data_IF_983000951876
#
_entry.id   IF_983000951876
#
_cell.length_a   1.000
_cell.length_b   1.000
_cell.length_c   1.000
_cell.angle_alpha   90.00
_cell.angle_beta   90.00
_cell.angle_gamma   90.00
#
_symmetry.space_group_name_H-M   'P 1'
#
loop_
_entity.id
_entity.type
_entity.pdbx_description
1 polymer ?
#
# COMPACT_ATOMS: atom_id res chain seq x y z
N UNK A 1 -1.15 14.23 4.58
CA UNK A 1 0.40 14.14 5.29
C UNK A 1 -0.38 12.69 6.39
N UNK A 2 -1.21 12.53 7.10
CA UNK A 2 -1.50 11.49 7.94
C UNK A 2 -1.13 10.21 7.43
N UNK A 3 -1.67 10.11 5.70
CA UNK A 3 -1.64 8.77 5.14
C UNK A 3 0.25 8.39 4.86
N UNK A 4 0.67 9.49 4.61
CA UNK A 4 2.48 9.23 4.33
C UNK A 4 2.83 8.33 6.03
N UNK A 5 1.98 8.38 7.13
CA UNK A 5 2.66 8.17 8.48
C UNK A 5 2.11 7.18 8.70
N UNK A 6 0.95 6.63 8.04
CA UNK A 6 0.24 4.96 8.17
C UNK A 6 1.19 4.11 7.62
N UNK A 7 1.10 3.30 8.22
CA UNK A 7 2.17 1.78 8.26
C UNK A 7 0.99 0.88 7.04
N UNK A 8 -0.23 0.60 7.71
CA UNK A 8 -1.27 0.53 6.64
C UNK A 8 -1.44 1.02 5.55
N UNK A 9 -1.16 1.93 5.29
CA UNK A 9 -1.71 2.48 3.94
C UNK A 9 -0.68 2.94 2.70
N UNK A 10 0.89 2.91 3.19
CA UNK A 10 1.80 3.05 2.02
C UNK A 10 3.14 1.72 2.66
N UNK A 11 3.38 1.56 1.66
CA UNK A 11 4.51 0.25 1.67
C UNK A 11 5.85 0.44 2.64
N UNK A 12 5.99 1.99 2.16
CA UNK A 12 7.26 2.66 2.92
C UNK A 12 6.94 3.82 3.16
N UNK A 13 6.27 4.05 4.49
CA UNK A 13 6.06 5.53 5.24
C UNK A 13 7.24 6.73 4.67
N UNK A 14 6.52 7.85 4.44
CA UNK A 14 7.62 8.60 3.79
C UNK A 14 7.65 9.74 5.52
N UNK A 15 6.78 9.89 6.18
CA UNK A 15 6.72 10.57 7.56
C UNK A 15 6.73 9.75 8.81
N UNK A 16 7.44 10.16 9.55
CA UNK A 16 7.65 9.47 11.03
C UNK A 16 6.91 10.14 11.95
N UNK A 17 5.53 9.83 11.99
CA UNK A 17 4.33 10.64 12.70
C UNK A 17 4.41 9.80 14.71
N UNK A 18 4.08 11.04 15.25
CA UNK A 18 4.20 10.35 17.01
C UNK A 18 3.20 11.21 17.59
N UNK A 19 1.95 10.06 18.33
CA UNK A 19 0.90 10.80 18.30
C UNK A 19 -0.33 9.64 18.11
N UNK A 20 -1.25 9.95 17.95
CA UNK A 20 -2.69 9.21 16.87
C UNK A 20 -2.97 9.49 15.59
N UNK A 21 -2.08 8.80 14.77
CA UNK A 21 -2.36 9.30 13.37
C UNK A 21 -3.49 7.75 12.72
N UNK A 22 -4.58 7.66 13.47
CA UNK A 22 -5.63 6.80 12.93
C UNK A 22 -5.57 5.56 12.99
N UNK A 23 -5.77 4.03 12.42
CA UNK A 23 -6.47 2.95 11.88
C UNK A 23 -6.91 2.17 11.30
N UNK A 24 -6.79 0.99 11.09
CA UNK A 24 -6.93 -0.03 10.04
C UNK A 24 -8.81 -0.08 10.19
N UNK A 25 -9.35 0.46 11.44
CA UNK A 25 -10.69 0.39 11.57
C UNK A 25 -11.03 1.63 11.29
N UNK A 26 -10.60 2.15 10.85
CA UNK A 26 -11.07 3.57 9.83
C UNK A 26 -11.19 4.83 10.76
N UNK A 27 -10.28 4.30 12.29
CA UNK A 27 -10.52 5.69 13.39
C UNK A 27 -9.82 6.85 12.79
N UNK A 28 -10.84 7.93 12.92
CA UNK A 28 -9.72 9.67 12.73
C UNK A 28 -8.28 9.71 13.43
N UNK A 29 -7.67 10.13 12.65
CA UNK A 29 -6.34 10.78 13.44
C UNK A 29 -6.63 11.85 14.58
N UNK A 30 -5.89 11.73 15.43
CA UNK A 30 -5.83 13.28 16.46
C UNK A 30 -5.91 14.49 15.47
N UNK A 31 -6.37 15.43 16.15
CA UNK A 31 -6.66 16.69 16.03
C UNK A 31 -4.97 17.44 15.60
N UNK A 32 -4.38 18.11 14.61
CA UNK A 32 -2.74 18.03 14.50
C UNK A 32 -2.30 19.04 15.46
N UNK A 33 -2.67 19.30 16.23
CA UNK A 33 -2.34 20.10 17.75
C UNK A 33 -1.59 19.05 18.81
N UNK A 34 -2.06 17.82 18.54
CA UNK A 34 -1.53 16.71 19.25
C UNK A 34 -0.57 15.90 18.61
N UNK A 35 -0.38 15.79 17.85
CA UNK A 35 0.50 15.01 16.71
C UNK A 35 1.71 15.97 16.30
N UNK A 36 2.85 15.25 16.49
CA UNK A 36 4.05 15.54 15.78
C UNK A 36 4.55 14.99 14.56
N UNK A 37 5.27 15.12 13.62
CA UNK A 37 5.99 14.49 12.47
C UNK A 37 7.25 14.94 12.39
N UNK A 38 8.29 14.21 11.81
CA UNK A 38 9.63 14.30 11.00
C UNK A 38 9.25 13.45 9.84
N UNK A 39 10.44 13.83 9.00
CA UNK A 39 10.69 12.96 7.75
C UNK A 39 11.28 11.74 8.14
N UNK A 40 10.99 10.92 6.96
CA UNK A 40 11.55 8.87 7.41
C UNK A 40 13.06 9.40 7.25
N UNK A 41 14.23 8.66 7.49
CA UNK A 41 15.55 8.84 6.98
C UNK A 41 15.39 8.04 5.76
N UNK A 42 15.11 7.60 5.27
CA UNK A 42 14.85 7.14 3.89
C UNK A 42 14.46 8.37 2.97
N UNK A 43 13.32 8.95 3.19
CA UNK A 43 12.47 10.25 2.50
C UNK A 43 13.80 11.41 2.48
N UNK A 44 14.63 11.77 3.35
CA UNK A 44 15.43 12.76 3.77
C UNK A 44 16.66 12.16 2.42
N UNK A 45 16.76 10.92 2.73
CA UNK A 45 18.04 10.83 1.76
C UNK A 45 17.62 10.52 0.09
N UNK A 46 16.64 9.54 0.06
CA UNK A 46 16.36 9.20 -1.62
C UNK A 46 15.65 10.41 -2.02
N UNK A 47 14.87 11.54 -1.42
CA UNK A 47 13.61 12.28 -1.98
C UNK A 47 14.33 13.71 -1.91
N UNK A 48 15.18 14.25 -1.12
CA UNK A 48 15.57 15.53 -1.26
C UNK A 48 16.99 15.56 -0.86
N UNK A 49 17.95 14.78 -1.21
CA UNK A 49 19.26 14.98 -0.78
C UNK A 49 19.72 15.71 -2.48
N UNK A 50 20.64 16.50 -2.53
CA UNK A 50 20.88 17.24 -3.29
C UNK A 50 20.17 18.13 -3.92
N UNK A 51 18.85 18.38 -3.32
CA UNK A 51 17.97 19.40 -4.13
C UNK A 51 19.03 21.24 -4.33
N UNK A 52 19.35 21.56 -3.43
CA UNK A 52 20.24 22.52 -3.22
C UNK A 52 21.32 22.55 -4.28
N UNK A 53 21.89 21.32 -5.07
CA UNK A 53 22.37 21.59 -5.84
C UNK A 53 22.36 21.56 -7.16
N UNK A 54 21.56 22.47 -7.49
CA UNK A 54 20.94 22.67 -8.75
C UNK A 54 20.40 21.43 -9.11
N UNK A 55 19.96 20.93 -9.04
CA UNK A 55 19.72 18.84 -9.58
C UNK A 55 17.78 19.46 -9.95
N UNK A 56 17.43 20.16 -9.87
CA UNK A 56 15.99 19.89 -10.30
C UNK A 56 15.74 21.71 -10.66
N UNK A 57 14.61 22.13 -11.74
CA UNK A 57 14.21 23.15 -11.91
C UNK A 57 13.38 23.71 -10.56
N UNK A 58 13.35 25.30 -10.35
CA UNK A 58 12.22 25.52 -9.26
C UNK A 58 11.96 26.36 -10.12
N UNK A 59 10.59 26.64 -9.46
CA UNK A 59 9.46 27.84 -10.16
C UNK A 59 8.60 28.75 -8.82
N UNK A 60 8.34 29.69 -9.49
CA UNK A 60 7.15 30.64 -8.21
C UNK A 60 6.14 29.99 -7.83
N UNK A 61 5.96 30.22 -6.85
CA UNK A 61 4.67 29.61 -6.12
C UNK A 61 3.53 30.33 -6.20
N UNK A 62 2.48 30.05 -5.89
CA UNK A 62 1.15 30.59 -6.26
C UNK A 62 1.13 32.62 -6.57
N UNK A 63 1.66 33.10 -5.75
CA UNK A 63 1.38 34.45 -5.47
C UNK A 63 2.77 34.67 -6.07
N UNK A 64 3.96 34.12 -6.22
CA UNK A 64 5.39 35.16 -6.54
C UNK A 64 6.32 35.17 -5.95
N UNK A 65 5.78 35.09 -4.26
CA UNK A 65 6.68 35.20 -3.17
C UNK A 65 7.49 34.69 -2.85
N UNK A 66 7.39 32.85 -3.00
CA UNK A 66 8.69 31.81 -2.83
C UNK A 66 9.21 31.01 -4.36
N UNK A 67 10.26 30.59 -4.49
CA UNK A 67 10.08 29.73 -5.22
C UNK A 67 9.54 27.73 -4.53
N UNK A 68 9.27 27.15 -5.00
CA UNK A 68 9.28 26.11 -5.03
C UNK A 68 10.01 24.66 -6.17
N UNK A 69 9.95 23.16 -5.67
CA UNK A 69 11.12 22.67 -7.23
C UNK A 69 9.64 22.55 -7.66
N UNK A 70 9.82 21.97 -8.97
CA UNK A 70 8.79 21.37 -9.28
C UNK A 70 9.01 20.16 -9.87
N UNK A 71 9.57 19.23 -9.39
CA UNK A 71 10.36 18.33 -9.33
C UNK A 71 11.09 17.74 -8.16
N UNK A 72 10.86 16.40 -7.18
CA UNK A 72 12.19 16.34 -6.31
C UNK A 72 13.03 15.51 -7.33
N UNK A 73 14.09 15.82 -6.93
CA UNK A 73 15.45 14.20 -7.08
C UNK A 73 15.14 12.81 -7.42
N UNK A 74 14.74 12.31 -6.55
CA UNK A 74 14.40 11.23 -6.14
C UNK A 74 14.96 10.21 -6.81
N UNK A 75 16.00 9.98 -5.73
CA UNK A 75 16.65 8.58 -5.82
C UNK A 75 16.15 6.98 -5.97
N UNK A 76 15.18 6.85 -5.74
CA UNK A 76 14.57 5.49 -5.98
C UNK A 76 12.57 5.71 -6.40
N UNK A 77 13.16 4.69 -7.15
CA UNK A 77 11.24 5.11 -8.15
C UNK A 77 9.94 4.99 -6.95
N UNK A 78 10.25 5.54 -6.57
CA UNK A 78 9.42 6.09 -5.30
C UNK A 78 7.38 5.92 -5.82
N UNK A 79 6.93 6.13 -7.05
CA UNK A 79 5.78 6.10 -7.84
C UNK A 79 5.39 4.78 -7.39
N UNK A 80 6.28 3.65 -8.24
CA UNK A 80 5.62 2.24 -8.22
C UNK A 80 6.28 1.92 -6.79
N UNK A 81 7.48 2.03 -5.38
CA UNK A 81 6.90 1.30 -4.29
C UNK A 81 6.30 1.96 -3.62
N UNK A 82 5.68 3.40 -3.77
CA UNK A 82 4.59 3.48 -3.27
C UNK A 82 3.10 3.20 -3.82
N UNK A 83 2.92 3.29 -4.57
CA UNK A 83 1.98 3.38 -5.73
C UNK A 83 1.47 4.43 -5.83
N UNK A 84 0.06 4.84 -6.25
CA UNK A 84 -0.72 6.20 -6.64
C UNK A 84 -2.12 5.73 -7.09
N UNK A 85 -2.99 6.42 -6.24
CA UNK A 85 -4.58 6.42 -6.25
C UNK A 85 -4.75 7.84 -6.93
N UNK A 86 -5.69 7.93 -8.02
CA UNK A 86 -6.31 9.52 -7.95
C UNK A 86 -7.14 9.57 -9.18
N UNK A 87 -8.39 10.19 -8.50
CA UNK A 87 -9.41 10.38 -10.24
C UNK A 87 -9.42 12.19 -10.59
N UNK A 88 -9.23 11.85 -11.57
CA UNK A 88 -9.18 13.47 -12.17
C UNK A 88 -10.72 13.63 -13.20
N UNK A 89 -10.55 14.44 -14.11
CA UNK A 89 -11.74 14.79 -14.86
C UNK A 89 -11.58 13.88 -16.18
N UNK A 90 -12.17 12.85 -16.40
CA UNK A 90 -12.34 12.20 -17.63
C UNK A 90 -11.44 11.12 -17.53
N UNK A 91 -10.46 10.91 -16.84
CA UNK A 91 -9.79 9.72 -16.20
C UNK A 91 -9.12 9.55 -14.45
N UNK A 92 -8.57 8.38 -14.00
CA UNK A 92 -8.19 7.53 -12.86
C UNK A 92 -7.04 6.48 -12.79
N UNK A 93 -6.57 6.67 -12.03
CA UNK A 93 -5.24 6.49 -12.00
C UNK A 93 -4.95 5.37 -10.62
N UNK A 94 -4.77 4.05 -10.43
CA UNK A 94 -4.62 3.20 -9.88
C UNK A 94 -3.21 1.94 -10.07
N UNK A 95 -1.69 2.68 -9.13
CA UNK A 95 -1.01 1.45 -9.06
C UNK A 95 -0.76 0.94 -7.90
N UNK A 96 -0.69 -0.19 -7.80
CA UNK A 96 -0.25 -0.76 -6.29
C UNK A 96 1.28 -0.42 -6.47
N UNK A 97 1.73 -0.57 -4.90
CA UNK A 97 2.89 -0.13 -4.52
C UNK A 97 4.06 -2.27 -4.64
N UNK A 98 5.21 -1.53 -4.52
CA UNK A 98 5.76 -2.86 -4.74
C UNK A 98 7.17 -2.82 -3.82
N UNK A 99 8.17 -4.16 -3.77
CA UNK A 99 9.09 -4.13 -3.15
C UNK A 99 10.10 -3.06 -3.48
N UNK A 100 10.66 -2.61 -2.66
CA UNK A 100 11.90 -1.86 -3.15
C UNK A 100 13.45 -2.37 -3.57
N UNK A 101 13.18 -3.88 -3.38
CA UNK A 101 14.98 -4.69 -3.71
C UNK A 101 14.21 -5.12 -5.21
N UNK A 102 13.27 -5.55 -5.31
CA UNK A 102 12.75 -6.12 -6.89
C UNK A 102 12.80 -5.00 -7.62
N UNK A 103 12.29 -3.58 -7.18
CA UNK A 103 12.39 -2.47 -8.48
C UNK A 103 13.96 -2.40 -8.39
N UNK A 104 14.66 -2.13 -7.43
CA UNK A 104 15.97 -1.67 -7.66
C UNK A 104 16.93 -2.97 -8.45
N UNK A 105 16.78 -4.07 -8.34
CA UNK A 105 16.86 -5.34 -9.37
C UNK A 105 16.48 -5.15 -10.99
N UNK A 106 15.22 -4.90 -10.82
CA UNK A 106 14.70 -4.84 -12.03
C UNK A 106 15.15 -3.41 -12.58
N UNK A 107 15.52 -2.31 -12.12
CA UNK A 107 16.15 -1.29 -12.33
C UNK A 107 17.86 -1.42 -13.23
N UNK A 108 18.34 -2.19 -12.28
CA UNK A 108 19.52 -2.79 -12.76
C UNK A 108 19.96 -3.52 -13.66
N UNK A 109 18.87 -4.23 -13.95
CA UNK A 109 18.46 -5.17 -15.28
C UNK A 109 18.04 -4.84 -16.33
N UNK A 110 17.41 -3.68 -16.13
CA UNK A 110 17.25 -2.68 -17.41
C UNK A 110 18.62 -1.79 -17.75
N UNK A 111 19.03 -1.49 -17.09
CA UNK A 111 20.44 -0.89 -17.45
C UNK A 111 21.25 -1.30 -17.96
N UNK A 112 21.70 -2.56 -17.47
CA UNK A 112 22.76 -3.88 -18.18
C UNK A 112 21.69 -4.19 -19.79
N UNK A 113 20.55 -4.32 -19.59
CA UNK A 113 19.91 -4.49 -21.09
C UNK A 113 18.28 -3.22 -21.51
N UNK A 114 19.20 -2.43 -22.21
CA UNK A 114 18.18 -1.71 -22.12
C UNK A 114 16.97 -2.16 -23.34
N UNK A 115 17.28 -3.72 -23.71
CA UNK A 115 15.84 -4.29 -25.10
C UNK A 115 15.38 -5.52 -23.98
N UNK A 116 15.37 -5.55 -22.29
CA UNK A 116 15.15 -6.34 -21.96
C UNK A 116 13.62 -6.40 -21.44
N UNK A 117 12.98 -7.71 -22.06
CA UNK A 117 11.16 -7.34 -22.83
C UNK A 117 10.46 -7.43 -21.25
N UNK A 118 9.28 -6.88 -21.23
CA UNK A 118 8.23 -6.55 -19.47
C UNK A 118 8.42 -8.02 -19.25
N UNK A 119 8.63 -9.26 -20.16
CA UNK A 119 7.84 -10.84 -19.53
C UNK A 119 9.36 -11.38 -18.91
N UNK A 120 10.94 -10.71 -19.30
CA UNK A 120 12.26 -10.96 -18.35
C UNK A 120 12.01 -9.76 -17.73
N UNK A 121 11.41 -8.25 -17.29
CA UNK A 121 11.45 -7.92 -15.83
C UNK A 121 10.92 -8.38 -14.67
N UNK A 122 9.29 -8.99 -15.44
CA UNK A 122 8.57 -9.68 -14.79
C UNK A 122 9.19 -10.47 -13.57
N UNK A 123 10.49 -11.13 -14.22
CA UNK A 123 11.48 -12.23 -13.39
C UNK A 123 11.64 -11.64 -12.36
N UNK A 124 12.47 -10.29 -12.75
CA UNK A 124 12.67 -9.17 -10.90
C UNK A 124 11.70 -8.99 -10.36
N UNK A 125 10.70 -8.50 -10.85
CA UNK A 125 9.82 -7.91 -10.43
C UNK A 125 8.45 -8.92 -10.76
N UNK A 126 8.04 -9.76 -9.20
CA UNK A 126 6.99 -10.66 -9.91
C UNK A 126 5.79 -10.24 -9.46
N UNK A 127 5.14 -9.06 -8.95
CA UNK A 127 4.28 -8.62 -8.26
C UNK A 127 4.36 -7.20 -7.86
N UNK A 128 2.95 -7.08 -7.60
CA UNK A 128 2.84 -6.02 -6.37
C UNK A 128 3.34 -6.95 -4.98
N UNK A 129 3.51 -5.96 -3.90
CA UNK A 129 3.71 -5.92 -2.32
C UNK A 129 2.77 -5.02 -1.72
N UNK A 130 2.22 -5.31 -0.90
CA UNK A 130 0.92 -4.52 -0.48
C UNK A 130 1.62 -4.48 1.49
N UNK A 131 1.49 -3.39 1.72
CA UNK A 131 1.83 -2.81 3.41
C UNK A 131 0.51 -3.46 4.38
N UNK A 132 -0.38 -4.15 3.99
CA UNK A 132 -1.05 -5.07 4.55
C UNK A 132 -0.48 -7.05 4.62
N UNK A 133 -0.02 -7.48 3.64
CA UNK A 133 0.17 -8.44 3.41
C UNK A 133 -0.87 -8.97 2.59
N UNK A 134 -1.71 -10.24 2.87
CA UNK A 134 -2.93 -10.53 2.03
C UNK A 134 -1.74 -11.94 0.99
N UNK A 135 -2.81 -12.32 0.42
CA UNK A 135 -2.21 -13.28 -0.89
C UNK A 135 -3.16 -12.97 -2.51
N UNK A 136 -1.90 -12.61 -2.97
CA UNK A 136 -2.35 -12.22 -4.78
C UNK A 136 -3.52 -14.07 -5.17
N UNK A 137 -4.41 -13.84 -5.83
CA UNK A 137 -4.75 -15.17 -6.53
C UNK A 137 -4.21 -15.04 -7.91
N UNK A 138 -3.49 -16.12 -8.43
CA UNK A 138 -3.11 -15.56 -9.58
C UNK A 138 -2.15 -14.87 -10.54
N UNK A 139 -1.91 -15.21 -11.76
CA UNK A 139 -0.72 -13.96 -11.88
C UNK A 139 -1.08 -13.66 -13.41
N UNK A 140 -2.41 -13.77 -13.56
CA UNK A 140 -2.95 -13.49 -15.15
C UNK A 140 -3.06 -11.81 -15.16
N UNK A 141 -3.82 -10.82 -13.99
CA UNK A 141 -4.11 -10.07 -13.92
C UNK A 141 -3.14 -8.82 -13.47
N UNK A 142 -1.95 -9.50 -12.96
CA UNK A 142 -0.22 -8.51 -13.03
C UNK A 142 0.29 -8.65 -14.18
N UNK A 143 0.08 -9.72 -15.21
CA UNK A 143 1.14 -9.80 -16.40
C UNK A 143 -0.08 -8.81 -17.22
N UNK A 144 -1.31 -8.58 -17.28
CA UNK A 144 -2.09 -7.69 -18.44
C UNK A 144 -1.57 -6.20 -17.85
N UNK A 145 -1.53 -6.21 -16.27
CA UNK A 145 -1.16 -4.70 -15.83
C UNK A 145 -0.13 -4.36 -16.28
N UNK A 146 1.02 -4.81 -16.36
CA UNK A 146 2.80 -4.58 -16.47
C UNK A 146 2.64 -4.53 -18.02
N UNK A 147 2.04 -5.18 -19.11
CA UNK A 147 2.10 -5.18 -20.50
C UNK A 147 1.42 -4.11 -20.79
N UNK A 148 0.40 -4.00 -20.52
CA UNK A 148 -0.85 -3.11 -21.62
C UNK A 148 -1.20 -1.77 -20.01
N UNK A 149 -1.10 -1.62 -19.24
CA UNK A 149 -0.73 -0.81 -17.82
C UNK A 149 -2.26 -0.89 -17.48
N UNK A 150 -3.63 -1.86 -17.70
CA UNK A 150 -4.72 -2.11 -17.06
C UNK A 150 -4.57 -3.65 -16.70
N UNK A 151 -4.78 -4.15 -15.61
CA UNK A 151 -5.15 -5.43 -14.99
C UNK A 151 -6.12 -5.67 -14.22
N UNK A 152 -6.61 -6.70 -13.54
CA UNK A 152 -7.64 -6.81 -12.21
C UNK A 152 -6.56 -7.89 -11.34
N UNK A 153 -6.38 -7.23 -10.22
CA UNK A 153 -5.35 -8.36 -8.97
C UNK A 153 -6.44 -8.40 -8.21
N UNK A 154 -6.29 -9.84 -7.84
CA UNK A 154 -7.48 -10.46 -7.14
C UNK A 154 -7.04 -10.75 -6.09
N UNK A 155 -7.26 -9.68 -4.63
CA UNK A 155 -6.72 -10.47 -3.16
C UNK A 155 -7.21 -10.95 -2.57
N UNK A 156 -7.16 -11.53 -1.49
CA UNK A 156 -7.13 -12.25 -0.47
C UNK A 156 -6.75 -12.25 0.92
N UNK A 157 -7.56 -12.23 1.84
CA UNK A 157 -6.90 -12.23 3.56
C UNK A 157 -6.20 -13.57 3.55
N UNK A 158 -5.40 -13.60 4.51
CA UNK A 158 -4.80 -15.02 5.05
C UNK A 158 -5.74 -15.13 6.41
N UNK A 159 -6.18 -16.76 6.18
CA UNK A 159 -7.42 -16.97 7.25
C UNK A 159 -6.63 -18.87 7.41
N UNK A 160 -6.79 -19.20 8.53
CA UNK A 160 -6.48 -20.75 9.03
C UNK A 160 -7.86 -21.33 9.93
N UNK A 161 -8.12 -22.62 9.82
CA UNK A 161 -9.02 -22.92 10.54
C UNK A 161 -8.24 -23.63 11.80
N UNK A 162 -8.55 -23.33 12.68
CA UNK A 162 -8.24 -23.50 14.25
C UNK A 162 -9.27 -24.59 15.23
N UNK A 163 -9.02 -25.43 15.34
CA UNK A 163 -9.19 -26.11 16.66
C UNK A 163 -9.79 -25.32 17.94
N UNK A 164 -10.51 -24.62 18.69
CA UNK A 164 -10.73 -24.08 19.73
C UNK A 164 -10.96 -25.29 20.82
N UNK A 165 -9.86 -26.14 21.54
CA UNK A 165 -10.16 -26.62 23.02
C UNK A 165 -10.50 -26.29 24.17
N UNK A 166 -11.51 -26.15 25.02
CA UNK A 166 -11.71 -25.32 26.59
C UNK A 166 -12.31 -27.16 27.41
N UNK A 167 -11.42 -27.11 28.51
CA UNK A 167 -12.09 -28.53 29.05
C UNK A 167 -13.16 -27.87 29.62
N UNK A 168 -14.41 -29.19 29.48
CA UNK A 168 -15.63 -29.14 29.83
C UNK A 168 -16.37 -28.71 29.03
N UNK A 169 -16.14 -28.36 27.66
CA UNK A 169 -17.21 -27.82 26.90
C UNK A 169 -16.39 -28.77 24.72
N UNK A 170 -17.37 -29.07 24.18
CA UNK A 170 -17.70 -29.28 22.81
C UNK A 170 -16.17 -28.53 22.12
N UNK A 171 -14.99 -29.06 21.38
CA UNK A 171 -13.72 -28.26 20.41
C UNK A 171 -15.25 -27.49 19.66
N UNK A 172 -14.36 -26.53 19.34
CA UNK A 172 -15.09 -25.54 18.16
C UNK A 172 -14.31 -25.08 17.09
N UNK A 173 -14.31 -24.94 15.88
CA UNK A 173 -13.75 -24.47 14.92
C UNK A 173 -13.90 -23.04 14.96
N UNK A 174 -12.75 -22.05 14.65
CA UNK A 174 -12.98 -20.93 14.19
C UNK A 174 -11.51 -20.43 13.07
N UNK A 175 -12.37 -19.99 12.20
CA UNK A 175 -11.73 -19.43 11.18
C UNK A 175 -10.69 -17.94 11.45
N UNK A 176 -9.59 -18.25 11.95
CA UNK A 176 -8.59 -17.21 12.62
C UNK A 176 -8.17 -16.20 10.89
N UNK A 177 -8.87 -14.96 11.00
CA UNK A 177 -7.80 -14.17 9.90
C UNK A 177 -6.54 -13.40 10.48
N UNK A 178 -5.59 -13.28 9.82
CA UNK A 178 -4.48 -12.81 10.46
C UNK A 178 -4.00 -11.61 9.26
N UNK A 179 -4.07 -11.47 8.25
CA UNK A 179 -4.41 -10.86 7.31
C UNK A 179 -5.42 -9.90 6.08
N UNK A 180 -5.81 -8.89 6.09
CA UNK A 180 -6.48 -8.53 5.08
C UNK A 180 -5.96 -7.83 3.65
N UNK A 181 -6.92 -8.15 2.93
CA UNK A 181 -6.73 -7.38 1.66
C UNK A 181 -5.99 -5.42 2.01
N UNK A 182 -5.64 -4.76 1.23
CA UNK A 182 -4.98 -3.75 1.02
C UNK A 182 -5.90 -2.74 0.66
N UNK A 183 -6.45 -1.46 1.70
CA UNK A 183 -7.33 -0.90 1.75
C UNK A 183 -8.65 -1.58 2.04
N UNK A 184 -8.74 -2.52 2.58
CA UNK A 184 -9.59 -3.03 3.32
C UNK A 184 -10.15 -2.61 4.95
N UNK A 185 -11.82 -1.85 5.12
CA UNK A 185 -11.61 -1.65 6.59
C UNK A 185 -12.05 -2.80 7.53
N UNK A 186 -11.43 -2.70 8.51
CA UNK A 186 -11.44 -4.20 9.21
C UNK A 186 -12.84 -4.38 10.22
N UNK A 187 -13.26 -2.77 10.54
CA UNK A 187 -14.81 -3.05 11.41
C UNK A 187 -16.06 -3.09 10.35
N UNK A 188 -15.49 -2.12 9.40
CA UNK A 188 -17.01 -2.42 7.75
C UNK A 188 -17.07 -4.17 7.65
N UNK A 189 -15.68 -4.74 7.61
CA UNK A 189 -15.65 -5.96 7.13
C UNK A 189 -16.43 -6.74 8.25
N UNK A 190 -16.08 -6.74 9.47
CA UNK A 190 -16.91 -7.41 10.34
C UNK A 190 -18.38 -7.08 10.81
N UNK A 191 -19.06 -5.98 10.57
CA UNK A 191 -20.37 -5.70 10.61
C UNK A 191 -21.19 -6.01 9.10
N UNK A 192 -20.04 -6.42 8.27
CA UNK A 192 -21.13 -6.98 6.70
C UNK A 192 -20.95 -8.40 7.14
N UNK A 193 -20.15 -9.35 7.69
CA UNK A 193 -20.30 -10.52 8.30
C UNK A 193 -20.95 -10.83 9.04
N UNK A 194 -21.43 -9.61 10.30
CA UNK A 194 -22.31 -9.78 11.05
C UNK A 194 -24.05 -9.49 10.22
N UNK A 195 -24.01 -8.92 9.21
CA UNK A 195 -25.21 -8.73 8.70
C UNK A 195 -25.73 -9.56 7.84
N UNK A 196 -24.39 -10.53 6.98
CA UNK A 196 -24.86 -11.78 6.47
C UNK A 196 -25.14 -12.98 7.36
N UNK A 197 -25.10 -13.02 8.51
CA UNK A 197 -25.59 -13.82 9.69
C UNK A 197 -26.75 -13.59 9.99
N UNK A 198 -26.73 -12.50 10.67
CA UNK A 198 -28.22 -12.20 10.88
C UNK A 198 -29.40 -12.24 10.00
N UNK A 199 -29.24 -11.80 8.44
CA UNK A 199 -30.11 -12.73 7.25
C UNK A 199 -29.88 -14.00 6.93
N UNK A 200 -29.48 -14.76 7.28
CA UNK A 200 -29.04 -16.26 7.49
C UNK A 200 -28.58 -16.71 6.07
N UNK A 201 -27.64 -15.58 5.63
CA UNK A 201 -27.33 -15.42 4.23
C UNK A 201 -25.74 -16.25 4.43
N UNK A 202 -25.10 -16.19 5.48
CA UNK A 202 -24.26 -17.13 6.01
C UNK A 202 -24.76 -18.25 6.92
N UNK A 203 -24.46 -19.44 7.13
CA UNK A 203 -24.88 -19.99 8.21
C UNK A 203 -23.58 -21.23 8.83
N UNK A 204 -23.77 -21.52 10.41
CA UNK A 204 -22.70 -21.96 10.75
C UNK A 204 -21.96 -21.20 11.37
N UNK A 205 -21.98 -19.94 11.50
CA UNK A 205 -21.28 -18.78 12.39
C UNK A 205 -22.03 -18.67 13.74
N UNK A 206 -21.31 -19.02 14.99
CA UNK A 206 -21.82 -19.09 15.76
C UNK A 206 -21.43 -17.45 17.03
N UNK A 207 -20.40 -17.07 16.36
CA UNK A 207 -19.80 -15.79 16.87
C UNK A 207 -18.58 -15.02 15.78
N UNK A 208 -18.66 -14.19 16.20
CA UNK A 208 -17.64 -13.43 15.52
C UNK A 208 -16.72 -12.18 16.40
#
# INVERSE_FOLDING_TARGET
MVRMAQEFSMRSPLIQGHGNFGSVDNDPPAAMRYTECRLHYLTSEAMLRDIDSDTVDFGDNFDGSQQEPLVLPARIPQLLLNGSSGIAVGMATNIPPHNLNELVDGLVALIHNPEITDTELMRYIPGPDFPTGAKILGRSGIREAYTTGRGSITMRGVAQIETIEHRGRPDREAIIITELPYQTNKAALIEKIAEMVNEKRLEGISDI
#
